data_IF_499938551550
#
_entry.id   IF_499938551550
#
_cell.length_a   1.000
_cell.length_b   1.000
_cell.length_c   1.000
_cell.angle_alpha   90.00
_cell.angle_beta   90.00
_cell.angle_gamma   90.00
#
_symmetry.space_group_name_H-M   'P 1'
#
loop_
_entity.id
_entity.type
_entity.pdbx_description
1 polymer ?
#
# COMPACT_ATOMS: atom_id res chain seq x y z
N UNK A 1 18.95 8.05 28.56
CA UNK A 1 18.47 7.78 27.03
C UNK A 1 18.52 6.51 27.21
N UNK A 2 16.78 5.92 27.38
CA UNK A 2 17.04 4.55 27.07
C UNK A 2 16.48 3.84 25.52
N UNK A 3 16.94 2.66 25.13
CA UNK A 3 16.39 2.16 24.30
C UNK A 3 14.91 1.57 24.45
N UNK A 4 13.84 2.27 23.44
CA UNK A 4 12.71 1.55 23.40
C UNK A 4 12.37 0.27 22.29
N UNK A 5 12.27 -0.27 22.90
CA UNK A 5 11.45 -1.97 22.05
C UNK A 5 9.82 -1.35 21.74
N UNK A 6 9.58 -1.67 20.29
CA UNK A 6 8.57 -1.68 19.91
C UNK A 6 7.79 -2.96 18.81
N UNK A 7 6.73 -3.91 19.20
CA UNK A 7 6.69 -4.86 18.35
C UNK A 7 5.22 -4.50 17.27
N UNK A 8 5.58 -4.53 15.91
CA UNK A 8 4.45 -4.59 14.99
C UNK A 8 4.21 -5.39 14.91
N UNK A 9 2.49 -5.73 14.94
CA UNK A 9 1.70 -6.80 14.38
C UNK A 9 1.12 -6.53 12.85
N UNK A 10 1.46 -7.95 11.89
CA UNK A 10 1.35 -7.30 10.50
C UNK A 10 -0.65 -8.22 10.87
N UNK A 11 -1.30 -6.86 10.88
CA UNK A 11 -2.89 -7.43 10.92
C UNK A 11 -3.36 -5.82 9.54
N UNK A 12 -4.37 -5.90 9.10
CA UNK A 12 -4.91 -5.16 8.67
C UNK A 12 -5.25 -3.81 9.67
N UNK A 13 -4.90 -2.93 8.92
CA UNK A 13 -4.85 -1.66 10.24
C UNK A 13 -5.48 -0.27 9.07
N UNK A 14 -5.79 0.79 9.81
CA UNK A 14 -6.30 1.87 9.24
C UNK A 14 -5.76 2.39 9.14
N UNK A 15 -5.46 3.62 7.67
CA UNK A 15 -4.36 4.43 7.23
C UNK A 15 -4.01 5.29 8.30
N UNK A 16 -2.63 5.08 8.42
CA UNK A 16 -2.36 6.40 9.00
C UNK A 16 -2.11 8.02 8.46
N UNK A 17 -1.81 8.23 7.25
CA UNK A 17 -1.96 9.37 6.52
C UNK A 17 -1.43 8.88 5.11
N UNK A 18 -2.34 9.47 3.99
CA UNK A 18 -2.39 9.83 2.66
C UNK A 18 -1.62 10.67 2.09
N UNK A 19 -0.53 10.14 1.28
CA UNK A 19 0.57 11.13 0.53
C UNK A 19 0.04 11.35 -0.96
N UNK A 20 -0.12 12.70 -1.48
CA UNK A 20 -0.44 12.66 -2.74
C UNK A 20 0.56 13.95 -3.03
N UNK A 21 0.27 14.78 -4.47
CA UNK A 21 1.32 15.75 -4.77
C UNK A 21 1.39 16.78 -3.77
N UNK A 22 0.73 16.75 -3.20
CA UNK A 22 0.64 18.31 -2.52
C UNK A 22 1.76 17.92 -1.45
N UNK A 23 2.15 17.01 -0.88
CA UNK A 23 3.05 16.61 0.09
C UNK A 23 4.03 15.72 0.29
N UNK A 24 4.35 15.41 -1.11
CA UNK A 24 5.53 14.57 -1.74
C UNK A 24 6.56 15.42 -2.48
N UNK A 25 7.82 15.99 -1.64
CA UNK A 25 8.56 16.47 -2.30
C UNK A 25 8.66 16.26 -3.77
N UNK A 26 8.31 17.13 -4.73
CA UNK A 26 8.49 17.30 -5.96
C UNK A 26 9.95 16.51 -7.01
N UNK A 27 9.97 16.02 -7.37
CA UNK A 27 10.85 14.81 -8.65
C UNK A 27 11.17 13.70 -7.15
N UNK A 28 10.87 13.69 -6.23
CA UNK A 28 11.67 12.75 -5.47
C UNK A 28 10.92 11.14 -5.40
N UNK A 29 9.77 11.47 -6.33
CA UNK A 29 8.67 10.02 -6.30
C UNK A 29 9.30 9.25 -7.71
N UNK A 30 9.64 7.65 -7.11
CA UNK A 30 9.84 6.71 -7.80
C UNK A 30 9.14 5.52 -8.20
N UNK A 31 9.01 5.19 -8.90
CA UNK A 31 8.71 3.34 -8.48
C UNK A 31 9.69 2.60 -8.78
N UNK A 32 9.61 1.08 -8.09
CA UNK A 32 10.78 0.48 -8.33
C UNK A 32 9.73 -0.93 -8.58
N UNK A 33 10.03 -1.36 -9.77
CA UNK A 33 9.47 -3.06 -9.40
C UNK A 33 10.49 -3.96 -9.73
N UNK A 34 10.28 -5.27 -8.86
CA UNK A 34 11.15 -6.23 -8.92
C UNK A 34 11.51 -7.42 -10.09
N UNK A 35 11.92 -7.46 -10.73
CA UNK A 35 12.26 -8.37 -11.79
C UNK A 35 11.43 -9.80 -11.52
N UNK A 36 11.43 -10.03 -12.66
CA UNK A 36 10.66 -11.70 -12.93
C UNK A 36 11.67 -12.56 -12.18
N UNK A 37 13.24 -12.44 -12.74
CA UNK A 37 13.92 -13.59 -12.16
C UNK A 37 14.20 -13.44 -10.36
N UNK A 38 13.77 -12.27 -10.03
CA UNK A 38 13.90 -12.12 -7.98
C UNK A 38 12.81 -12.27 -7.42
N UNK A 39 11.84 -12.72 -8.20
CA UNK A 39 10.70 -12.93 -7.54
C UNK A 39 10.63 -14.75 -7.26
N UNK A 40 11.19 -14.51 -6.03
CA UNK A 40 10.77 -16.15 -5.60
C UNK A 40 9.25 -16.33 -5.36
N UNK A 41 9.22 -17.66 -6.17
CA UNK A 41 8.06 -18.65 -6.30
C UNK A 41 7.69 -19.64 -5.22
N UNK A 42 8.91 -20.34 -4.67
CA UNK A 42 9.71 -21.34 -3.71
C UNK A 42 10.37 -20.55 -2.83
N UNK A 43 10.17 -20.81 -1.05
CA UNK A 43 10.90 -20.31 -0.11
C UNK A 43 11.21 -21.41 0.82
N UNK A 44 12.69 -21.51 0.76
CA UNK A 44 13.19 -22.87 1.41
C UNK A 44 13.52 -22.24 2.77
N UNK A 45 13.12 -22.38 3.91
CA UNK A 45 13.42 -21.92 5.16
C UNK A 45 14.01 -22.72 6.13
N UNK A 46 15.11 -23.07 6.52
CA UNK A 46 16.06 -23.29 7.65
C UNK A 46 15.44 -22.75 9.25
N UNK A 47 15.04 -23.86 10.01
CA UNK A 47 15.02 -23.62 11.72
C UNK A 47 15.25 -24.57 12.34
N UNK A 48 15.33 -24.14 13.46
CA UNK A 48 15.59 -25.14 14.39
C UNK A 48 14.89 -26.12 15.15
N UNK A 49 14.68 -27.38 15.09
CA UNK A 49 13.20 -27.89 15.91
C UNK A 49 13.03 -28.21 17.39
N UNK A 50 12.45 -27.94 17.79
CA UNK A 50 12.59 -28.40 19.71
C UNK A 50 12.26 -30.12 19.48
N UNK A 51 10.86 -30.43 18.56
CA UNK A 51 10.93 -32.19 18.43
C UNK A 51 12.27 -32.89 18.50
N UNK A 52 13.06 -32.84 17.26
CA UNK A 52 14.46 -32.94 16.99
C UNK A 52 15.48 -32.52 18.02
N UNK A 53 15.31 -32.49 19.15
CA UNK A 53 16.79 -31.76 19.75
C UNK A 53 17.39 -30.17 19.34
N UNK A 54 16.32 -29.51 18.70
CA UNK A 54 16.91 -28.31 18.18
C UNK A 54 17.97 -28.21 17.32
N UNK A 55 17.64 -29.42 16.29
CA UNK A 55 18.48 -29.76 14.87
C UNK A 55 18.04 -28.40 14.11
N UNK A 56 19.09 -28.60 12.88
CA UNK A 56 18.20 -27.78 11.96
C UNK A 56 17.74 -28.73 10.82
N UNK A 57 16.29 -28.05 10.80
CA UNK A 57 15.92 -28.49 9.57
C UNK A 57 15.30 -27.93 8.04
N UNK A 58 14.84 -28.70 7.68
CA UNK A 58 14.77 -26.99 6.32
C UNK A 58 13.38 -27.96 5.98
N UNK A 59 12.66 -26.48 5.43
CA UNK A 59 11.04 -26.64 4.98
C UNK A 59 11.14 -26.15 3.63
N UNK A 60 10.05 -26.81 2.68
CA UNK A 60 9.84 -26.15 1.37
C UNK A 60 8.33 -25.31 1.33
N UNK A 61 8.26 -24.14 1.18
CA UNK A 61 6.67 -24.07 0.62
C UNK A 61 7.04 -23.40 -0.63
N UNK A 62 5.72 -23.38 -1.35
CA UNK A 62 5.88 -22.95 -3.39
C UNK A 62 4.61 -22.16 -3.15
N UNK A 63 4.66 -21.45 -4.17
CA UNK A 63 3.08 -20.77 -4.62
C UNK A 63 2.23 -21.86 -5.38
N UNK A 64 1.34 -22.24 -5.06
CA UNK A 64 0.70 -23.51 -5.50
C UNK A 64 -0.14 -22.84 -6.68
N UNK A 65 -0.46 -21.44 -6.90
CA UNK A 65 -1.08 -20.91 -8.26
C UNK A 65 -0.06 -20.62 -9.00
N UNK A 66 1.22 -20.15 -8.72
CA UNK A 66 2.52 -20.22 -9.91
C UNK A 66 2.75 -21.18 -10.26
N UNK A 67 2.58 -22.33 -9.61
CA UNK A 67 3.10 -23.56 -9.89
C UNK A 67 2.13 -24.70 -10.93
N UNK A 68 0.83 -24.12 -10.67
CA UNK A 68 -0.59 -24.66 -11.86
C UNK A 68 -0.92 -23.92 -12.94
N UNK A 69 0.17 -22.70 -12.62
CA UNK A 69 0.59 -21.61 -14.28
C UNK A 69 2.06 -22.25 -14.76
N UNK A 70 2.33 -23.63 -14.26
CA UNK A 70 3.73 -23.97 -14.88
C UNK A 70 4.92 -23.02 -14.86
N UNK A 71 4.88 -22.05 -13.75
CA UNK A 71 5.89 -21.18 -13.92
C UNK A 71 7.01 -21.89 -13.24
N UNK A 72 8.18 -21.55 -13.58
CA UNK A 72 9.68 -21.88 -13.13
C UNK A 72 10.01 -22.15 -11.92
N UNK A 73 10.31 -22.85 -10.79
CA UNK A 73 10.43 -22.61 -9.49
C UNK A 73 11.68 -21.43 -9.46
N UNK A 74 11.58 -20.51 -8.45
CA UNK A 74 12.34 -19.68 -8.41
C UNK A 74 12.40 -19.73 -6.67
N UNK A 75 13.91 -20.54 -6.54
CA UNK A 75 14.15 -20.69 -4.69
C UNK A 75 15.04 -19.65 -3.96
N UNK A 76 14.34 -18.96 -3.03
CA UNK A 76 15.06 -18.43 -2.43
C UNK A 76 15.38 -18.75 -0.61
N UNK A 77 16.00 -19.00 -0.09
CA UNK A 77 16.86 -19.81 1.31
C UNK A 77 17.21 -18.49 2.13
N UNK A 78 16.44 -18.86 2.93
CA UNK A 78 16.30 -18.07 4.66
C UNK A 78 16.75 -18.82 5.75
N UNK A 79 17.15 -18.60 6.82
CA UNK A 79 17.28 -19.27 8.17
C UNK A 79 16.97 -18.06 9.33
N UNK A 80 15.71 -18.73 9.85
CA UNK A 80 15.42 -18.00 10.90
C UNK A 80 15.78 -18.13 12.07
N UNK A 81 16.26 -17.78 12.91
CA UNK A 81 17.28 -18.44 14.45
C UNK A 81 15.45 -17.87 15.06
N UNK A 82 15.54 -18.19 15.75
CA UNK A 82 14.20 -18.20 16.79
C UNK A 82 12.96 -18.91 16.98
N UNK A 83 12.91 -19.64 15.54
CA UNK A 83 11.74 -20.60 14.99
C UNK A 83 12.08 -22.04 15.61
N UNK A 84 11.31 -22.62 16.11
CA UNK A 84 11.63 -23.77 16.96
C UNK A 84 10.35 -24.91 16.59
N UNK A 85 9.23 -24.47 16.20
CA UNK A 85 7.81 -25.79 15.76
C UNK A 85 7.93 -25.04 14.13
N UNK A 86 7.51 -26.44 13.79
CA UNK A 86 7.21 -26.83 12.24
C UNK A 86 5.98 -25.54 11.45
N UNK A 87 5.11 -25.79 12.72
CA UNK A 87 3.57 -24.94 12.58
C UNK A 87 4.19 -23.37 11.94
N UNK A 88 5.28 -22.82 12.91
CA UNK A 88 5.60 -21.21 13.05
C UNK A 88 6.35 -21.31 11.55
N UNK A 89 7.64 -21.83 11.61
CA UNK A 89 8.43 -21.90 10.49
C UNK A 89 7.26 -22.17 9.03
N UNK A 90 5.93 -22.55 9.07
CA UNK A 90 5.73 -22.57 7.45
C UNK A 90 4.77 -21.65 7.40
N UNK A 91 4.17 -20.89 8.43
CA UNK A 91 3.81 -19.53 8.50
C UNK A 91 4.58 -18.73 8.28
N UNK A 92 5.77 -18.53 8.71
CA UNK A 92 6.71 -17.65 8.59
C UNK A 92 7.33 -17.88 6.94
N UNK A 93 7.44 -18.83 6.23
CA UNK A 93 8.04 -19.38 4.85
C UNK A 93 6.64 -18.36 4.15
N UNK A 94 5.35 -18.79 4.28
CA UNK A 94 4.24 -18.69 3.20
C UNK A 94 4.01 -17.04 3.50
N UNK A 95 4.45 -15.87 4.99
CA UNK A 95 3.92 -15.10 5.10
C UNK A 95 5.70 -14.36 3.96
N UNK A 96 6.61 -14.78 3.76
CA UNK A 96 7.73 -14.28 3.12
C UNK A 96 7.16 -14.65 2.05
N UNK A 97 6.32 -15.88 1.05
CA UNK A 97 6.46 -15.89 -0.24
C UNK A 97 4.84 -15.07 -0.27
N UNK A 98 4.22 -14.47 0.00
CA UNK A 98 3.30 -13.63 0.16
C UNK A 98 4.39 -12.22 -0.32
N UNK A 99 5.11 -11.78 0.62
CA UNK A 99 5.59 -10.84 0.80
C UNK A 99 6.29 -10.63 -1.11
N UNK A 100 6.53 -11.62 -1.36
CA UNK A 100 7.77 -12.05 -2.76
C UNK A 100 6.70 -11.46 -3.59
N UNK A 101 5.37 -11.51 -3.77
CA UNK A 101 4.58 -11.44 -4.49
C UNK A 101 3.95 -9.63 -4.53
N UNK A 102 4.60 -9.17 -4.00
CA UNK A 102 3.86 -7.37 -3.78
C UNK A 102 5.80 -7.22 -4.62
N UNK A 103 5.18 -6.58 -5.92
CA UNK A 103 6.13 -6.82 -7.20
C UNK A 103 6.78 -4.75 -6.97
N UNK A 104 5.92 -3.84 -6.67
CA UNK A 104 5.78 -2.59 -6.66
C UNK A 104 7.00 -2.39 -5.25
N UNK A 105 7.29 -1.58 -5.36
CA UNK A 105 8.33 0.01 -4.11
C UNK A 105 8.19 0.58 -4.64
N UNK A 106 7.75 1.64 -3.60
CA UNK A 106 7.48 2.87 -4.25
C UNK A 106 8.12 3.77 -3.03
N UNK A 107 9.29 4.84 -3.63
CA UNK A 107 10.14 5.70 -2.72
C UNK A 107 10.05 6.90 -3.12
N UNK A 108 9.67 7.77 -1.59
CA UNK A 108 10.06 9.26 -2.08
C UNK A 108 10.06 10.20 -0.90
N UNK A 109 10.11 11.34 -0.70
CA UNK A 109 10.29 11.65 0.44
C UNK A 109 9.24 13.29 0.48
N UNK A 110 9.03 13.10 1.77
CA UNK A 110 8.14 13.22 2.13
C UNK A 110 8.26 14.59 3.51
N UNK A 111 7.40 16.08 3.67
CA UNK A 111 7.90 16.66 4.89
C UNK A 111 7.78 16.68 6.21
N UNK A 112 7.82 17.45 6.79
CA UNK A 112 7.60 17.09 8.43
C UNK A 112 6.49 16.37 8.85
N UNK A 113 5.29 16.26 8.03
CA UNK A 113 4.13 15.84 8.64
C UNK A 113 4.18 14.09 8.31
N UNK A 114 5.29 13.68 7.90
CA UNK A 114 5.72 12.28 7.41
C UNK A 114 6.24 11.70 8.78
N UNK A 115 6.70 12.23 9.27
CA UNK A 115 6.88 11.93 11.33
C UNK A 115 5.66 11.21 11.86
N UNK A 116 4.47 11.83 11.49
CA UNK A 116 3.51 10.74 12.40
C UNK A 116 3.36 9.21 11.71
N UNK A 117 4.42 9.05 10.48
CA UNK A 117 4.40 7.43 10.49
C UNK A 117 5.23 6.83 10.64
N UNK A 118 5.30 5.89 11.19
CA UNK A 118 6.24 4.97 12.09
C UNK A 118 6.34 3.39 10.99
N UNK A 119 7.70 2.72 11.28
CA UNK A 119 8.15 1.12 10.50
C UNK A 119 6.32 0.59 10.77
N UNK A 120 5.83 -0.01 9.77
CA UNK A 120 4.73 -0.49 9.86
C UNK A 120 3.46 0.01 9.90
N UNK A 121 3.11 1.30 10.18
CA UNK A 121 2.30 2.02 9.20
C UNK A 121 1.64 1.41 8.24
N UNK A 122 0.24 1.63 8.05
CA UNK A 122 -0.36 1.75 6.52
C UNK A 122 -0.84 3.03 6.18
N UNK A 123 0.03 3.38 5.01
CA UNK A 123 -0.30 4.53 4.31
C UNK A 123 -0.97 4.43 3.09
N UNK A 124 -1.32 5.56 2.67
CA UNK A 124 -2.18 5.49 1.22
C UNK A 124 -1.30 6.43 0.18
N UNK A 125 -0.92 6.24 -0.41
CA UNK A 125 0.12 7.09 -1.68
C UNK A 125 -0.93 7.30 -3.18
N UNK A 126 -0.97 8.41 -3.87
CA UNK A 126 -1.59 8.75 -4.73
C UNK A 126 -0.67 9.71 -5.46
N UNK A 127 -0.14 9.43 -6.74
CA UNK A 127 0.64 10.13 -7.34
C UNK A 127 0.73 9.87 -8.83
N UNK A 128 0.35 10.73 -9.92
CA UNK A 128 -0.18 10.63 -11.19
C UNK A 128 0.70 10.06 -12.01
N UNK A 129 1.95 9.63 -11.82
CA UNK A 129 2.91 8.74 -12.15
C UNK A 129 1.84 7.26 -12.27
N UNK A 130 1.17 6.54 -11.63
CA UNK A 130 0.56 5.50 -11.05
C UNK A 130 -0.63 4.99 -11.85
N UNK A 131 -0.49 4.54 -12.09
CA UNK A 131 -2.21 3.98 -13.12
C UNK A 131 -3.28 3.51 -12.11
N UNK A 132 -3.25 3.53 -11.08
CA UNK A 132 -4.29 2.77 -10.23
C UNK A 132 -5.01 4.06 -9.09
N UNK A 133 -4.15 5.34 -9.32
CA UNK A 133 -4.59 6.66 -8.88
C UNK A 133 -4.17 7.86 -9.40
N UNK A 134 -5.31 8.56 -9.00
CA UNK A 134 -5.04 10.00 -10.05
C UNK A 134 -5.04 11.13 -8.74
N UNK A 135 -4.20 11.79 -8.07
CA UNK A 135 -3.49 12.79 -7.32
C UNK A 135 -3.63 14.48 -7.57
N UNK A 136 -4.04 15.20 -7.45
CA UNK A 136 -4.44 17.01 -7.93
C UNK A 136 -4.91 17.79 -6.55
N UNK A 137 -4.71 18.81 -6.73
CA UNK A 137 -4.87 20.07 -6.12
C UNK A 137 -6.61 20.31 -6.31
N UNK A 138 -7.08 20.54 -5.30
CA UNK A 138 -8.24 21.46 -5.43
C UNK A 138 -8.04 23.05 -5.85
N UNK A 139 -8.61 22.82 -7.16
CA UNK A 139 -8.51 24.67 -7.52
C UNK A 139 -10.03 25.37 -7.33
N UNK A 140 -10.82 24.54 -7.52
CA UNK A 140 -12.17 25.27 -6.83
C UNK A 140 -13.27 24.46 -6.42
N UNK A 141 -14.55 25.44 -5.67
CA UNK A 141 -15.77 24.29 -5.10
C UNK A 141 -16.65 25.03 -5.15
N UNK A 142 -17.63 24.29 -6.30
CA UNK A 142 -19.04 25.28 -6.66
C UNK A 142 -19.93 24.35 -5.63
N UNK A 143 -21.09 24.91 -5.06
CA UNK A 143 -22.34 23.96 -4.88
C UNK A 143 -23.61 24.16 -5.87
N UNK A 144 -23.92 22.88 -6.51
CA UNK A 144 -24.57 22.90 -7.45
C UNK A 144 -26.20 22.89 -6.77
N UNK A 145 -25.86 21.85 -5.80
CA UNK A 145 -27.47 21.61 -5.44
C UNK A 145 -27.33 21.15 -3.47
N UNK A 146 -28.38 20.76 -3.46
CA UNK A 146 -28.30 20.66 -2.01
C UNK A 146 -28.08 19.16 -1.64
N UNK A 147 -26.32 18.99 -1.21
CA UNK A 147 -25.56 18.22 -0.73
C UNK A 147 -24.98 17.80 -2.06
N UNK A 148 -24.79 18.62 -3.18
CA UNK A 148 -24.31 17.95 -4.57
C UNK A 148 -23.29 19.23 -4.57
N UNK A 149 -21.91 18.79 -4.71
CA UNK A 149 -21.04 20.28 -4.94
C UNK A 149 -20.24 19.16 -6.42
N UNK A 150 -19.37 20.91 -7.11
CA UNK A 150 -18.75 20.62 -8.08
C UNK A 150 -17.14 20.95 -8.04
N UNK A 151 -15.90 19.94 -7.89
CA UNK A 151 -14.88 20.41 -7.61
C UNK A 151 -14.31 20.64 -8.76
N UNK A 152 -13.57 21.42 -9.12
CA UNK A 152 -12.57 22.29 -9.69
C UNK A 152 -11.36 21.85 -9.62
N UNK A 153 -10.48 20.57 -10.31
CA UNK A 153 -8.82 20.23 -10.29
C UNK A 153 -8.41 20.99 -11.06
N UNK A 154 -7.02 20.60 -10.80
CA UNK A 154 -5.84 21.78 -11.07
C UNK A 154 -5.78 21.32 -12.48
N UNK A 155 -6.13 19.82 -13.13
CA UNK A 155 -5.69 19.49 -14.23
C UNK A 155 -6.75 18.21 -14.37
N UNK A 156 -6.87 17.84 -16.03
CA UNK A 156 -8.07 16.77 -16.10
C UNK A 156 -7.90 15.27 -15.76
N UNK A 157 -8.83 14.68 -15.60
CA UNK A 157 -8.59 13.04 -14.44
C UNK A 157 -9.52 12.80 -15.54
N UNK A 158 -8.75 11.29 -16.43
CA UNK A 158 -9.61 10.38 -16.90
C UNK A 158 -10.42 9.40 -15.98
N UNK A 159 -11.69 9.49 -16.59
CA UNK A 159 -12.61 7.99 -15.44
C UNK A 159 -12.78 7.25 -16.65
N UNK A 160 -12.32 5.67 -16.04
CA UNK A 160 -12.98 4.72 -16.84
C UNK A 160 -14.50 4.46 -16.89
N UNK A 161 -15.58 4.56 -17.91
CA UNK A 161 -17.14 4.27 -17.69
C UNK A 161 -17.39 2.98 -16.89
N UNK A 162 -18.05 2.86 -15.93
CA UNK A 162 -18.96 1.66 -15.46
C UNK A 162 -18.00 1.87 -14.26
N UNK A 163 -16.63 2.28 -13.78
CA UNK A 163 -15.81 1.74 -12.73
C UNK A 163 -16.44 3.09 -11.17
N UNK A 164 -16.55 2.31 -9.96
CA UNK A 164 -17.34 3.56 -9.16
C UNK A 164 -16.28 4.06 -8.73
N UNK A 165 -15.82 5.13 -8.57
CA UNK A 165 -14.41 6.05 -7.97
C UNK A 165 -15.14 6.74 -6.74
N UNK A 166 -13.75 6.92 -6.13
CA UNK A 166 -14.11 7.48 -4.48
C UNK A 166 -12.85 8.89 -4.91
N UNK A 167 -13.35 9.95 -4.26
CA UNK A 167 -12.25 10.26 -4.19
C UNK A 167 -12.00 10.95 -3.01
N UNK A 168 -11.14 11.21 -2.26
CA UNK A 168 -10.33 11.47 -0.89
C UNK A 168 -10.15 12.99 -0.56
N UNK A 169 -10.32 13.60 -0.21
CA UNK A 169 -10.46 15.20 0.23
C UNK A 169 -8.96 15.42 1.22
N UNK A 170 -8.40 15.88 1.47
CA UNK A 170 -7.19 16.10 2.47
C UNK A 170 -6.86 17.30 2.12
N UNK A 171 -6.05 18.27 3.64
CA UNK A 171 -5.28 19.62 3.42
C UNK A 171 -4.02 18.79 3.88
N UNK A 172 -3.12 19.86 3.58
CA UNK A 172 -1.87 19.35 4.73
C UNK A 172 -1.78 18.55 5.95
N UNK A 173 -2.63 19.24 6.53
CA UNK A 173 -2.68 18.35 8.33
C UNK A 173 -3.97 17.34 8.26
N UNK A 174 -4.94 17.45 7.68
CA UNK A 174 -5.91 16.94 8.13
C UNK A 174 -6.34 16.30 6.87
N UNK A 175 -6.86 14.89 6.82
CA UNK A 175 -7.76 14.07 6.09
C UNK A 175 -9.30 14.45 6.35
N UNK A 176 -9.70 14.80 5.26
CA UNK A 176 -11.27 15.40 5.28
C UNK A 176 -12.30 14.13 4.89
N UNK A 177 -11.91 12.92 4.62
CA UNK A 177 -12.58 11.79 4.06
C UNK A 177 -12.55 11.56 2.43
N UNK A 178 -13.09 10.36 2.96
CA UNK A 178 -13.81 9.62 1.21
C UNK A 178 -15.17 10.07 0.49
N UNK A 179 -14.86 10.63 -0.27
CA UNK A 179 -16.58 10.95 -0.74
C UNK A 179 -16.72 10.15 -2.39
N UNK A 180 -17.79 9.69 -3.02
CA UNK A 180 -18.61 8.88 -3.65
C UNK A 180 -18.24 10.08 -4.71
N UNK A 181 -17.74 9.68 -6.20
CA UNK A 181 -17.79 10.53 -7.36
C UNK A 181 -19.32 9.44 -7.82
N UNK A 182 -19.95 10.75 -8.10
CA UNK A 182 -21.30 10.86 -8.83
C UNK A 182 -21.19 10.60 -10.18
N UNK A 183 -20.58 11.71 -10.68
CA UNK A 183 -20.55 11.66 -12.42
C UNK A 183 -19.12 12.80 -12.60
N UNK A 184 -18.74 12.72 -13.85
CA UNK A 184 -17.20 13.81 -14.11
C UNK A 184 -18.27 14.04 -15.56
N UNK A 185 -17.95 14.97 -15.65
CA UNK A 185 -18.18 16.55 -16.98
C UNK A 185 -17.20 17.17 -17.22
N UNK A 186 -16.12 17.24 -18.02
CA UNK A 186 -15.42 18.18 -18.50
C UNK A 186 -14.83 18.88 -17.41
N UNK A 187 -14.27 17.53 -16.65
CA UNK A 187 -12.80 18.12 -15.94
C UNK A 187 -13.43 18.02 -14.39
N UNK A 188 -14.98 18.40 -14.14
CA UNK A 188 -15.44 18.87 -12.89
C UNK A 188 -16.09 17.59 -12.11
N UNK A 189 -16.01 17.31 -11.03
CA UNK A 189 -16.04 16.02 -9.76
C UNK A 189 -17.61 16.36 -9.28
N UNK A 190 -18.43 15.60 -9.54
CA UNK A 190 -19.84 16.07 -8.87
C UNK A 190 -19.69 14.71 -7.59
N UNK A 191 -19.21 15.62 -6.58
CA UNK A 191 -19.71 14.66 -5.09
C UNK A 191 -21.15 14.67 -4.97
N UNK A 192 -21.09 13.70 -4.19
CA UNK A 192 -22.41 13.24 -2.66
C UNK A 192 -22.18 13.10 -1.62
N UNK A 193 -22.77 14.19 -0.28
CA UNK A 193 -22.54 13.88 1.23
C UNK A 193 -21.56 15.37 1.71
N UNK A 194 -20.61 15.65 0.44
CA UNK A 194 -19.59 16.60 1.08
C UNK A 194 -20.25 17.94 1.65
N UNK A 195 -20.01 18.44 2.34
CA UNK A 195 -20.14 19.60 3.14
C UNK A 195 -19.07 20.30 3.23
N UNK A 196 -18.72 22.00 2.91
CA UNK A 196 -17.42 22.60 2.71
C UNK A 196 -17.42 23.33 4.03
N UNK A 197 -18.04 23.38 4.79
CA UNK A 197 -18.23 24.36 6.03
C UNK A 197 -17.23 23.09 7.34
N UNK A 198 -17.57 22.23 7.02
CA UNK A 198 -16.90 21.28 7.68
C UNK A 198 -15.55 20.89 7.33
N UNK A 199 -15.39 21.54 6.48
CA UNK A 199 -13.56 21.03 5.52
C UNK A 199 -12.70 22.29 6.33
#
# INVERSE_FOLDING_TARGET
>A
TGTRYTVSIEMPKEKVMSFGVDNIVEGSFSINWMGVNDRANEIELTYYDEEYDYKQRVIKVYDKQAAARGAKPVSTSTKLVGVVTNEQAVREANFMLNTNKLVETVTFTAPVEALACTIGSVIEVQHNMMTWGEAGKLAGVSKVAAGVYDLVLDHEISFEKGKAWKINLQTSVVDRGTFKVESVLGGYVILTGFDPNKV
#
